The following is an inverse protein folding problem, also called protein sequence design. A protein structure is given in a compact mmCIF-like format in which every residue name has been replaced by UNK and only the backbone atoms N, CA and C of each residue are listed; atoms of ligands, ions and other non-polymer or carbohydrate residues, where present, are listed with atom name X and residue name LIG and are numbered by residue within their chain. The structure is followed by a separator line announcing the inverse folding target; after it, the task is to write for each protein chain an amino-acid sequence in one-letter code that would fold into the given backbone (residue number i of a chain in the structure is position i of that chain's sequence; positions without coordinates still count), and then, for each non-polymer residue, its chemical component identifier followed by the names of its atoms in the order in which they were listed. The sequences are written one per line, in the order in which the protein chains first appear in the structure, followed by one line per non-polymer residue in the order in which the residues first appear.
data_IF_706203380412
#
_entry.id   IF_706203380412
#
_cell.length_a   1.000
_cell.length_b   1.000
_cell.length_c   1.000
_cell.angle_alpha   90.00
_cell.angle_beta   90.00
_cell.angle_gamma   90.00
#
_symmetry.space_group_name_H-M   'P 1'
#
loop_
_entity.id
_entity.type
_entity.pdbx_description
1 polymer ?
2 non-polymer ?
#
# COMPACT_ATOMS: atom_id res chain seq x y z
N UNK A 19 -19.75 2.49 1.74
CA UNK A 19 -19.59 1.91 3.08
C UNK A 19 -19.43 2.98 4.16
N UNK A 20 -19.50 2.52 5.40
CA UNK A 20 -19.01 3.26 6.55
C UNK A 20 -18.10 2.32 7.33
N UNK A 21 -17.03 2.87 7.87
CA UNK A 21 -15.98 2.10 8.52
C UNK A 21 -15.99 2.47 9.99
N UNK A 22 -16.54 1.59 10.82
CA UNK A 22 -16.76 1.91 12.22
C UNK A 22 -16.18 0.85 13.13
N UNK A 23 -15.50 1.30 14.18
CA UNK A 23 -15.15 0.45 15.31
C UNK A 23 -15.53 1.15 16.61
N UNK A 24 -16.09 0.40 17.55
CA UNK A 24 -16.30 0.93 18.89
C UNK A 24 -15.24 0.35 19.82
N UNK A 25 -15.07 1.03 20.96
CA UNK A 25 -14.05 0.71 21.94
C UNK A 25 -14.51 -0.46 22.83
N UNK A 26 -13.56 -1.19 23.41
CA UNK A 26 -13.94 -2.21 24.41
C UNK A 26 -14.74 -1.64 25.56
N UNK A 27 -14.50 -0.37 25.92
CA UNK A 27 -15.28 0.32 26.94
C UNK A 27 -16.65 0.76 26.44
N UNK A 28 -16.84 0.85 25.13
CA UNK A 28 -18.09 1.32 24.56
C UNK A 28 -18.24 2.83 24.45
N UNK A 29 -17.52 3.60 25.26
CA UNK A 29 -17.79 5.04 25.42
C UNK A 29 -17.35 5.90 24.23
N UNK A 30 -16.77 5.33 23.16
CA UNK A 30 -16.47 6.13 21.98
C UNK A 30 -16.38 5.25 20.75
N UNK A 31 -17.10 5.65 19.69
CA UNK A 31 -17.02 5.03 18.37
C UNK A 31 -16.35 6.00 17.40
N UNK A 32 -15.52 5.47 16.50
CA UNK A 32 -14.90 6.27 15.43
C UNK A 32 -15.35 5.74 14.08
N UNK A 33 -15.61 6.69 13.16
CA UNK A 33 -16.09 6.41 11.82
C UNK A 33 -15.13 6.95 10.78
N UNK A 34 -14.89 6.18 9.73
CA UNK A 34 -13.93 6.54 8.70
C UNK A 34 -14.57 6.42 7.33
N UNK A 35 -14.13 7.28 6.40
CA UNK A 35 -14.70 7.29 5.06
C UNK A 35 -14.62 5.90 4.46
N UNK A 36 -13.39 5.46 4.21
CA UNK A 36 -13.08 4.17 3.66
C UNK A 36 -11.88 3.65 4.44
N UNK A 37 -11.24 2.59 3.95
CA UNK A 37 -10.09 1.98 4.61
C UNK A 37 -8.78 2.14 3.83
N UNK A 38 -8.83 2.24 2.49
CA UNK A 38 -7.64 2.38 1.66
C UNK A 38 -7.54 3.81 1.18
N UNK A 39 -6.49 4.51 1.60
CA UNK A 39 -6.25 5.91 1.26
C UNK A 39 -5.04 6.01 0.36
N UNK A 40 -5.21 6.64 -0.80
CA UNK A 40 -4.19 6.61 -1.85
C UNK A 40 -3.54 7.98 -1.99
N UNK A 41 -2.22 7.98 -1.91
CA UNK A 41 -1.45 9.16 -2.26
C UNK A 41 -1.30 9.26 -3.77
N UNK A 42 -1.59 10.45 -4.31
CA UNK A 42 -1.52 10.73 -5.73
C UNK A 42 -0.36 11.66 -6.10
N UNK A 43 0.57 11.90 -5.16
CA UNK A 43 1.71 12.82 -5.27
C UNK A 43 1.30 14.29 -5.18
N UNK A 44 0.37 14.74 -6.06
CA UNK A 44 -0.03 16.13 -6.05
C UNK A 44 -1.14 16.42 -5.05
N UNK A 45 -1.73 15.39 -4.47
CA UNK A 45 -2.83 15.48 -3.53
C UNK A 45 -3.07 14.07 -3.03
N UNK A 46 -3.94 13.93 -2.02
CA UNK A 46 -4.06 12.63 -1.38
C UNK A 46 -5.39 12.50 -0.66
N UNK A 47 -5.87 11.26 -0.55
CA UNK A 47 -7.04 10.93 0.25
C UNK A 47 -6.68 11.17 1.71
N UNK A 48 -7.10 12.31 2.25
CA UNK A 48 -6.89 12.52 3.66
C UNK A 48 -7.99 11.79 4.44
N UNK A 49 -7.95 11.94 5.75
CA UNK A 49 -8.74 11.13 6.64
C UNK A 49 -9.71 12.05 7.35
N UNK A 50 -11.00 11.92 7.02
CA UNK A 50 -12.03 12.85 7.44
C UNK A 50 -13.18 12.04 7.99
N UNK A 51 -13.07 11.71 9.27
CA UNK A 51 -14.12 11.00 9.95
C UNK A 51 -14.61 11.79 11.14
N UNK A 52 -15.35 11.10 12.00
CA UNK A 52 -16.11 11.70 13.10
C UNK A 52 -15.90 10.84 14.33
N UNK A 53 -15.75 11.49 15.47
CA UNK A 53 -15.58 10.85 16.76
C UNK A 53 -16.78 11.17 17.66
N UNK A 54 -17.16 10.22 18.52
CA UNK A 54 -18.36 10.32 19.34
C UNK A 54 -18.03 9.94 20.78
N UNK A 55 -17.94 10.93 21.66
CA UNK A 55 -17.75 10.68 23.09
C UNK A 55 -19.10 10.50 23.80
N UNK A 64 -10.36 14.59 28.15
CA UNK A 64 -10.05 14.96 26.76
C UNK A 64 -9.93 13.75 25.80
N UNK A 65 -9.93 14.01 24.49
CA UNK A 65 -9.86 12.94 23.49
C UNK A 65 -8.79 13.25 22.44
N UNK A 66 -7.89 12.30 22.20
CA UNK A 66 -6.73 12.47 21.35
C UNK A 66 -6.70 11.45 20.22
N UNK A 67 -5.92 11.76 19.20
CA UNK A 67 -5.85 10.92 18.02
C UNK A 67 -4.45 10.95 17.44
N UNK A 68 -4.10 9.88 16.75
CA UNK A 68 -2.81 9.79 16.09
C UNK A 68 -2.92 8.76 14.96
N UNK A 69 -1.80 8.55 14.28
CA UNK A 69 -1.64 7.44 13.36
C UNK A 69 -0.38 6.68 13.73
N UNK A 70 -0.53 5.43 14.14
CA UNK A 70 0.65 4.59 14.29
C UNK A 70 1.07 4.09 12.92
N UNK A 71 2.37 4.10 12.65
CA UNK A 71 2.99 3.40 11.53
C UNK A 71 3.87 2.29 12.11
N UNK A 72 3.55 1.05 11.79
CA UNK A 72 4.28 -0.08 12.34
C UNK A 72 5.26 -0.59 11.29
N UNK A 73 6.51 -0.81 11.71
CA UNK A 73 7.48 -1.55 10.92
C UNK A 73 7.82 -2.82 11.67
N UNK A 74 7.47 -3.97 11.11
CA UNK A 74 7.84 -5.24 11.72
C UNK A 74 8.73 -6.01 10.76
N UNK A 75 9.71 -6.73 11.33
CA UNK A 75 10.55 -7.64 10.57
C UNK A 75 10.86 -8.87 11.45
N UNK A 76 10.50 -10.06 10.96
CA UNK A 76 10.58 -11.28 11.76
C UNK A 76 9.54 -11.37 12.87
N UNK A 77 9.33 -12.57 13.41
CA UNK A 77 8.47 -12.76 14.57
C UNK A 77 9.30 -13.14 15.79
N UNK A 78 8.72 -12.86 16.97
CA UNK A 78 9.37 -13.07 18.30
C UNK A 78 10.36 -14.26 18.42
N UNK A 83 15.43 -18.13 16.86
CA UNK A 83 16.80 -17.64 17.04
C UNK A 83 17.34 -17.00 15.76
N UNK A 84 16.62 -16.02 15.24
CA UNK A 84 17.15 -15.10 14.26
C UNK A 84 17.09 -13.64 14.70
N UNK A 85 16.09 -12.89 14.23
CA UNK A 85 16.08 -11.43 14.32
C UNK A 85 14.63 -10.93 14.36
N UNK A 86 14.19 -10.42 15.51
CA UNK A 86 12.92 -9.72 15.62
C UNK A 86 13.18 -8.23 15.70
N UNK A 87 12.49 -7.46 14.86
CA UNK A 87 12.64 -6.01 14.85
C UNK A 87 11.26 -5.37 14.65
N UNK A 88 10.71 -4.80 15.72
CA UNK A 88 9.45 -4.07 15.66
C UNK A 88 9.71 -2.59 15.98
N UNK A 89 9.15 -1.69 15.16
CA UNK A 89 9.27 -0.24 15.32
C UNK A 89 7.94 0.45 15.02
N UNK A 90 7.31 1.02 16.05
CA UNK A 90 6.11 1.84 15.92
C UNK A 90 6.49 3.30 16.15
N UNK A 91 5.83 4.21 15.43
CA UNK A 91 5.95 5.62 15.77
C UNK A 91 4.72 6.39 15.29
N UNK A 92 4.34 7.38 16.10
CA UNK A 92 3.19 8.23 15.84
C UNK A 92 3.59 9.39 14.94
N UNK A 93 2.83 9.62 13.89
CA UNK A 93 3.21 10.48 12.79
C UNK A 93 2.36 11.76 12.76
N UNK A 94 1.04 11.61 12.77
CA UNK A 94 0.14 12.70 13.10
C UNK A 94 -0.33 12.47 14.53
N UNK A 95 -0.75 13.55 15.19
CA UNK A 95 -1.04 13.49 16.62
C UNK A 95 -1.88 14.71 16.91
N UNK A 96 -2.95 14.52 17.68
CA UNK A 96 -4.02 15.52 17.59
C UNK A 96 -4.90 15.44 18.83
N UNK A 97 -5.24 16.61 19.38
CA UNK A 97 -6.42 16.73 20.23
C UNK A 97 -7.67 16.79 19.36
N UNK A 98 -8.55 15.82 19.53
CA UNK A 98 -9.82 15.79 18.82
C UNK A 98 -10.90 16.57 19.56
N UNK A 99 -11.08 16.29 20.85
CA UNK A 99 -12.11 16.94 21.65
C UNK A 99 -11.60 17.51 22.96
N UNK A 100 -11.98 18.75 23.27
CA UNK A 100 -12.73 19.67 22.38
C UNK A 100 -11.97 20.09 21.14
N UNK A 101 -12.69 20.29 20.04
CA UNK A 101 -12.02 20.74 18.81
C UNK A 101 -11.31 22.06 19.04
N UNK A 102 -9.99 22.00 19.19
CA UNK A 102 -9.20 23.22 19.16
C UNK A 102 -9.41 23.90 17.83
N UNK A 103 -9.67 25.22 17.87
CA UNK A 103 -10.02 25.94 16.65
C UNK A 103 -8.90 25.91 15.61
N UNK A 104 -7.66 25.62 16.01
CA UNK A 104 -6.58 25.55 15.02
C UNK A 104 -6.70 24.30 14.16
N UNK A 105 -6.87 23.14 14.78
CA UNK A 105 -7.08 21.91 14.03
C UNK A 105 -8.42 21.86 13.33
N UNK A 106 -9.26 22.88 13.55
CA UNK A 106 -10.57 22.93 12.91
C UNK A 106 -10.41 23.10 11.41
N UNK A 107 -11.18 22.33 10.63
CA UNK A 107 -11.00 22.27 9.19
C UNK A 107 -12.34 22.10 8.48
N UNK A 108 -12.41 22.29 7.15
CA UNK A 108 -13.68 22.07 6.44
C UNK A 108 -14.20 20.65 6.65
N UNK A 109 -15.49 20.56 6.91
CA UNK A 109 -16.16 19.29 7.11
C UNK A 109 -16.50 18.66 5.76
N UNK A 110 -16.08 17.41 5.57
CA UNK A 110 -16.47 16.67 4.38
C UNK A 110 -17.97 16.42 4.39
N UNK A 111 -18.51 16.07 3.22
CA UNK A 111 -19.94 15.78 3.11
C UNK A 111 -20.29 14.55 3.92
N UNK A 112 -19.52 13.46 3.74
CA UNK A 112 -19.70 12.29 4.59
C UNK A 112 -19.65 12.68 6.06
N UNK A 113 -18.62 13.44 6.44
CA UNK A 113 -18.63 14.08 7.75
C UNK A 113 -19.89 14.92 7.95
N UNK A 114 -20.28 15.68 6.93
CA UNK A 114 -21.48 16.51 7.05
C UNK A 114 -22.72 15.64 7.27
N UNK A 115 -22.85 14.54 6.52
CA UNK A 115 -24.02 13.69 6.67
C UNK A 115 -23.99 12.90 7.97
N UNK A 116 -22.82 12.39 8.35
CA UNK A 116 -22.73 11.63 9.59
C UNK A 116 -23.11 12.49 10.78
N UNK A 117 -22.59 13.72 10.82
CA UNK A 117 -22.88 14.66 11.90
C UNK A 117 -24.37 14.95 12.05
N UNK A 118 -25.18 14.56 11.06
CA UNK A 118 -26.63 14.67 11.14
C UNK A 118 -27.32 13.35 11.49
N UNK A 119 -26.69 12.21 11.19
CA UNK A 119 -27.26 10.95 11.63
C UNK A 119 -27.13 10.75 13.13
N UNK A 120 -26.19 11.46 13.77
CA UNK A 120 -25.90 11.29 15.19
C UNK A 120 -25.95 12.64 15.88
N UNK A 121 -25.63 12.65 17.17
CA UNK A 121 -25.89 13.79 18.03
C UNK A 121 -24.90 14.93 17.90
N UNK A 122 -25.11 15.94 18.75
CA UNK A 122 -24.20 17.07 18.88
C UNK A 122 -22.96 16.71 19.69
N UNK A 123 -22.95 15.55 20.34
CA UNK A 123 -21.75 14.99 20.95
C UNK A 123 -20.91 14.19 19.96
N UNK A 124 -21.03 14.49 18.67
CA UNK A 124 -20.21 13.92 17.61
C UNK A 124 -19.26 15.00 17.09
N UNK A 125 -17.98 14.66 16.95
CA UNK A 125 -16.94 15.62 16.62
C UNK A 125 -16.24 15.18 15.33
N UNK A 126 -16.04 16.07 14.37
CA UNK A 126 -15.32 15.67 13.16
C UNK A 126 -13.82 15.89 13.29
N UNK A 127 -13.05 14.87 12.95
CA UNK A 127 -11.61 14.98 12.93
C UNK A 127 -11.13 14.87 11.48
N UNK A 128 -9.89 15.33 11.29
CA UNK A 128 -9.22 15.25 10.01
C UNK A 128 -7.74 15.02 10.25
N UNK A 129 -7.13 14.11 9.47
CA UNK A 129 -5.69 13.95 9.43
C UNK A 129 -5.19 14.13 8.01
N UNK A 130 -4.16 14.93 7.82
CA UNK A 130 -3.41 14.90 6.57
C UNK A 130 -2.83 13.51 6.34
N UNK A 131 -3.16 12.90 5.19
CA UNK A 131 -2.58 11.61 4.86
C UNK A 131 -1.05 11.70 4.96
N UNK A 132 -0.38 10.71 5.56
CA UNK A 132 1.09 10.83 5.75
C UNK A 132 1.92 10.30 4.58
N UNK A 133 2.05 11.16 3.57
CA UNK A 133 3.06 10.98 2.54
C UNK A 133 4.45 11.02 3.18
N UNK A 134 5.47 10.68 2.39
CA UNK A 134 6.84 10.60 2.89
C UNK A 134 6.93 9.70 4.13
N UNK A 135 6.04 8.72 4.17
CA UNK A 135 6.10 7.45 4.90
C UNK A 135 5.82 6.34 3.90
N UNK A 136 6.29 5.12 4.17
CA UNK A 136 6.18 4.07 3.15
C UNK A 136 4.80 3.47 3.04
N UNK A 137 4.45 3.13 1.80
CA UNK A 137 3.22 2.37 1.50
C UNK A 137 3.09 1.10 2.34
N UNK A 138 1.85 0.83 2.75
CA UNK A 138 1.49 -0.48 3.27
C UNK A 138 2.05 -1.58 2.39
N UNK A 139 2.72 -2.54 3.02
CA UNK A 139 3.37 -3.64 2.31
C UNK A 139 3.48 -4.81 3.28
N UNK A 140 3.30 -6.01 2.77
CA UNK A 140 3.26 -7.14 3.68
C UNK A 140 3.84 -8.35 2.98
N UNK A 141 5.10 -8.65 3.28
CA UNK A 141 5.79 -9.80 2.69
C UNK A 141 5.49 -11.04 3.50
N UNK A 142 4.89 -12.03 2.85
CA UNK A 142 4.64 -13.30 3.49
C UNK A 142 5.93 -14.11 3.63
N UNK A 143 5.95 -15.09 4.54
CA UNK A 143 7.12 -15.96 4.58
C UNK A 143 6.89 -17.21 3.73
N UNK A 150 11.39 -14.95 6.45
CA UNK A 150 11.37 -13.68 7.18
C UNK A 150 10.11 -12.85 6.89
N UNK A 151 9.15 -12.85 7.82
CA UNK A 151 7.95 -12.05 7.64
C UNK A 151 8.24 -10.57 7.88
N UNK A 152 7.44 -9.73 7.23
CA UNK A 152 7.96 -8.40 7.04
C UNK A 152 6.85 -7.50 6.49
N UNK A 153 6.88 -6.23 6.84
CA UNK A 153 5.96 -5.28 6.24
C UNK A 153 5.79 -3.98 7.02
N UNK A 154 4.83 -3.19 6.51
CA UNK A 154 4.47 -1.89 7.05
C UNK A 154 2.96 -1.81 7.19
N UNK A 155 2.51 -1.21 8.29
CA UNK A 155 1.11 -1.17 8.68
C UNK A 155 0.75 0.25 9.11
N UNK A 156 -0.55 0.54 9.06
CA UNK A 156 -1.08 1.84 9.44
C UNK A 156 -2.35 1.66 10.26
N UNK A 157 -2.59 2.61 11.14
CA UNK A 157 -3.74 2.56 12.03
C UNK A 157 -4.12 3.97 12.47
N UNK A 158 -5.43 4.27 12.44
CA UNK A 158 -5.96 5.43 13.16
C UNK A 158 -6.32 4.98 14.56
N UNK A 159 -5.92 5.77 15.55
CA UNK A 159 -6.16 5.48 16.97
C UNK A 159 -6.71 6.73 17.60
N UNK A 160 -7.88 6.63 18.24
CA UNK A 160 -8.40 7.73 19.03
C UNK A 160 -8.68 7.25 20.44
N UNK A 161 -8.33 8.08 21.42
CA UNK A 161 -8.28 7.65 22.82
C UNK A 161 -8.62 8.82 23.73
N UNK A 162 -9.16 8.48 24.90
CA UNK A 162 -9.39 9.45 25.98
C UNK A 162 -8.12 9.58 26.83
N UNK A 163 -7.93 10.74 27.44
CA UNK A 163 -6.80 10.97 28.33
C UNK A 163 -6.95 12.32 29.00
N UNK A 164 -5.94 12.66 29.79
CA UNK A 164 -5.71 14.01 30.31
C UNK A 164 -4.27 14.43 29.99
N UNK A 165 -3.81 14.06 28.79
CA UNK A 165 -2.50 14.41 28.23
C UNK A 165 -2.28 13.69 26.90
N UNK A 166 -1.55 14.32 25.96
CA UNK A 166 -1.36 13.73 24.64
C UNK A 166 -0.36 12.57 24.65
N UNK A 167 0.67 12.66 25.52
CA UNK A 167 1.65 11.60 25.72
C UNK A 167 1.37 10.76 26.96
N UNK A 168 0.15 10.83 27.49
CA UNK A 168 -0.25 9.90 28.55
C UNK A 168 -0.39 8.49 27.99
N UNK A 169 -0.65 7.55 28.90
CA UNK A 169 -0.77 6.15 28.52
C UNK A 169 -1.98 5.92 27.62
N UNK A 170 -1.80 5.10 26.60
CA UNK A 170 -2.93 4.75 25.75
C UNK A 170 -3.41 3.35 26.12
N UNK A 171 -4.43 3.28 26.98
CA UNK A 171 -4.99 2.01 27.40
C UNK A 171 -5.77 1.35 26.25
N UNK A 172 -6.27 0.14 26.51
CA UNK A 172 -7.03 -0.62 25.52
C UNK A 172 -8.53 -0.36 25.59
N UNK A 173 -9.05 0.04 26.75
CA UNK A 173 -10.49 0.24 26.92
C UNK A 173 -10.95 1.54 26.25
N UNK A 174 -10.35 2.67 26.64
CA UNK A 174 -10.66 3.99 26.07
C UNK A 174 -10.06 4.23 24.68
N UNK A 175 -9.27 3.29 24.16
CA UNK A 175 -8.76 3.43 22.80
C UNK A 175 -9.75 2.81 21.82
N UNK A 176 -9.66 3.26 20.55
CA UNK A 176 -10.18 2.51 19.42
C UNK A 176 -9.08 2.48 18.36
N UNK A 177 -9.03 1.39 17.60
CA UNK A 177 -8.09 1.31 16.47
C UNK A 177 -8.74 0.64 15.28
N UNK A 178 -8.58 1.28 14.14
CA UNK A 178 -9.06 0.77 12.87
C UNK A 178 -7.82 0.69 11.97
N UNK A 179 -7.57 -0.49 11.41
CA UNK A 179 -6.53 -0.62 10.41
C UNK A 179 -6.91 0.17 9.17
N UNK A 180 -5.97 0.95 8.66
CA UNK A 180 -6.12 1.60 7.37
C UNK A 180 -5.01 1.07 6.47
N UNK A 181 -5.14 1.41 5.20
CA UNK A 181 -4.16 1.02 4.20
C UNK A 181 -3.78 2.28 3.45
N UNK A 182 -2.49 2.57 3.40
CA UNK A 182 -1.99 3.76 2.72
C UNK A 182 -1.16 3.32 1.53
N UNK A 183 -1.54 3.78 0.34
CA UNK A 183 -0.95 3.33 -0.91
C UNK A 183 -0.60 4.53 -1.77
N UNK A 184 0.29 4.34 -2.74
CA UNK A 184 0.78 5.40 -3.62
C UNK A 184 0.26 5.15 -5.02
N UNK A 185 -0.58 6.06 -5.51
CA UNK A 185 -1.09 5.99 -6.87
C UNK A 185 -0.32 7.01 -7.71
N UNK A 186 0.81 6.57 -8.28
CA UNK A 186 1.66 7.42 -9.09
C UNK A 186 1.55 7.03 -10.56
N UNK A 187 0.86 7.87 -11.33
CA UNK A 187 0.61 7.62 -12.74
C UNK A 187 1.57 8.38 -13.65
N UNK A 188 1.66 9.70 -13.47
CA UNK A 188 2.28 10.57 -14.48
C UNK A 188 3.80 10.37 -14.55
N UNK A 189 4.31 10.11 -15.76
CA UNK A 189 5.71 9.78 -15.99
C UNK A 189 5.90 8.66 -16.99
N UNK A 190 6.26 9.00 -18.22
CA UNK A 190 6.24 8.04 -19.33
C UNK A 190 7.58 7.34 -19.57
N UNK A 191 8.29 7.75 -20.63
CA UNK A 191 9.48 7.05 -21.14
C UNK A 191 9.11 5.63 -21.57
N UNK A 192 8.10 5.53 -22.42
CA UNK A 192 7.29 4.33 -22.57
C UNK A 192 8.07 3.23 -23.30
N UNK A 193 7.36 2.13 -23.61
CA UNK A 193 7.78 0.94 -24.35
C UNK A 193 8.99 0.24 -23.72
N UNK A 194 8.76 -0.71 -22.83
CA UNK A 194 9.84 -1.62 -22.42
C UNK A 194 10.32 -2.41 -23.63
N UNK A 195 11.64 -2.42 -23.81
CA UNK A 195 12.24 -3.20 -24.89
C UNK A 195 13.72 -3.35 -24.58
N UNK A 196 14.23 -4.55 -24.81
CA UNK A 196 15.64 -4.80 -24.65
C UNK A 196 16.21 -5.46 -25.88
N UNK A 197 17.31 -4.93 -26.39
CA UNK A 197 18.02 -5.50 -27.53
C UNK A 197 19.35 -6.10 -27.06
N UNK A 198 19.85 -7.04 -27.84
CA UNK A 198 21.06 -7.79 -27.49
C UNK A 198 21.44 -8.63 -28.69
N UNK A 199 22.71 -9.04 -28.75
CA UNK A 199 23.22 -9.68 -29.98
C UNK A 199 24.54 -10.36 -29.68
N UNK A 200 24.53 -11.69 -29.67
CA UNK A 200 25.74 -12.49 -29.47
C UNK A 200 26.63 -12.44 -30.71
N UNK A 209 22.96 -13.78 -34.19
CA UNK A 209 21.72 -13.80 -33.42
C UNK A 209 21.53 -12.51 -32.63
N UNK A 210 20.45 -11.79 -32.96
CA UNK A 210 20.04 -10.57 -32.27
C UNK A 210 18.66 -10.79 -31.64
N UNK A 211 18.44 -10.22 -30.46
CA UNK A 211 17.17 -10.37 -29.76
C UNK A 211 16.69 -9.00 -29.29
N UNK A 212 15.66 -8.50 -29.94
CA UNK A 212 14.91 -7.34 -29.49
C UNK A 212 13.57 -7.84 -28.96
N UNK A 213 13.26 -7.54 -27.70
CA UNK A 213 12.00 -7.97 -27.09
C UNK A 213 11.28 -6.76 -26.52
N UNK A 214 10.17 -6.39 -27.14
CA UNK A 214 9.35 -5.29 -26.65
C UNK A 214 8.18 -5.82 -25.82
N UNK A 215 7.70 -5.00 -24.89
CA UNK A 215 6.58 -5.34 -24.04
C UNK A 215 5.42 -4.38 -24.30
N UNK A 216 4.22 -4.94 -24.50
CA UNK A 216 3.02 -4.11 -24.49
C UNK A 216 2.93 -3.37 -23.17
N UNK A 217 2.61 -2.06 -23.25
CA UNK A 217 2.35 -1.22 -22.09
C UNK A 217 3.57 -1.05 -21.16
N UNK A 218 3.91 0.22 -20.85
CA UNK A 218 5.09 0.56 -20.07
C UNK A 218 4.84 0.45 -18.57
N UNK A 219 3.70 0.95 -18.11
CA UNK A 219 3.16 0.66 -16.79
C UNK A 219 1.93 -0.21 -16.95
N UNK A 220 1.69 -1.09 -15.99
CA UNK A 220 0.52 -1.93 -16.01
C UNK A 220 -0.11 -1.93 -14.63
N UNK A 221 -1.44 -1.93 -14.59
CA UNK A 221 -2.19 -1.93 -13.34
C UNK A 221 -2.50 -3.35 -12.90
N UNK A 222 -2.56 -3.54 -11.59
CA UNK A 222 -2.87 -4.87 -11.07
C UNK A 222 -4.20 -5.38 -11.63
N UNK A 223 -4.16 -6.59 -12.19
CA UNK A 223 -5.25 -7.16 -12.95
C UNK A 223 -4.96 -7.26 -14.44
N UNK A 224 -4.08 -6.40 -14.96
CA UNK A 224 -3.81 -6.37 -16.38
C UNK A 224 -2.86 -7.49 -16.81
N UNK A 225 -2.97 -7.86 -18.09
CA UNK A 225 -2.19 -8.90 -18.71
C UNK A 225 -0.99 -8.31 -19.44
N UNK A 226 -0.02 -9.17 -19.77
CA UNK A 226 1.26 -8.76 -20.33
C UNK A 226 1.48 -9.43 -21.67
N UNK A 227 1.92 -8.65 -22.66
CA UNK A 227 2.28 -9.16 -23.97
C UNK A 227 3.73 -8.79 -24.26
N UNK A 228 4.42 -9.65 -25.01
CA UNK A 228 5.87 -9.54 -25.10
C UNK A 228 6.29 -9.97 -26.49
N UNK A 229 6.46 -8.99 -27.38
CA UNK A 229 6.87 -9.24 -28.75
C UNK A 229 8.34 -9.62 -28.74
N UNK A 230 8.60 -10.92 -28.79
CA UNK A 230 9.97 -11.42 -28.92
C UNK A 230 10.25 -11.51 -30.42
N UNK A 231 10.65 -10.38 -30.99
CA UNK A 231 11.12 -10.31 -32.37
C UNK A 231 12.62 -10.53 -32.35
N UNK A 232 13.04 -11.80 -32.48
CA UNK A 232 14.44 -12.17 -32.50
C UNK A 232 15.11 -11.60 -33.75
N UNK A 241 15.66 -23.54 -29.69
CA UNK A 241 14.79 -24.61 -29.17
C UNK A 241 13.68 -24.10 -28.24
N UNK A 242 14.05 -23.34 -27.21
CA UNK A 242 13.13 -23.03 -26.11
C UNK A 242 13.07 -21.53 -25.88
N UNK A 243 11.97 -21.12 -25.25
CA UNK A 243 11.79 -19.75 -24.76
C UNK A 243 11.27 -19.82 -23.33
N UNK A 244 11.84 -19.00 -22.44
CA UNK A 244 11.44 -18.92 -21.04
C UNK A 244 11.16 -17.46 -20.72
N UNK A 245 9.90 -17.11 -20.45
CA UNK A 245 9.53 -15.74 -20.12
C UNK A 245 9.18 -15.68 -18.65
N UNK A 246 9.79 -14.74 -17.93
CA UNK A 246 9.65 -14.70 -16.47
C UNK A 246 9.39 -13.28 -15.99
N UNK A 247 8.37 -13.13 -15.16
CA UNK A 247 8.17 -11.91 -14.41
C UNK A 247 8.64 -12.13 -12.98
N UNK A 248 9.66 -11.36 -12.60
CA UNK A 248 10.27 -11.47 -11.28
C UNK A 248 9.91 -10.22 -10.51
N UNK A 249 9.51 -10.41 -9.25
CA UNK A 249 9.40 -9.32 -8.30
C UNK A 249 10.68 -9.25 -7.50
N UNK A 250 11.28 -8.06 -7.41
CA UNK A 250 12.33 -7.81 -6.45
C UNK A 250 11.75 -7.05 -5.27
N UNK A 251 12.05 -7.51 -4.06
CA UNK A 251 11.78 -6.73 -2.87
C UNK A 251 13.08 -6.63 -2.08
N UNK A 252 13.52 -5.40 -1.84
CA UNK A 252 14.70 -5.12 -1.02
C UNK A 252 14.22 -4.61 0.32
N UNK A 253 14.25 -5.48 1.33
CA UNK A 253 13.98 -5.04 2.69
C UNK A 253 15.18 -4.28 3.20
N UNK A 254 14.92 -3.12 3.79
CA UNK A 254 15.90 -2.44 4.63
C UNK A 254 15.24 -2.14 5.97
N UNK A 255 14.85 -3.22 6.65
CA UNK A 255 14.37 -3.18 8.03
C UNK A 255 15.42 -3.94 8.84
N UNK A 256 16.37 -3.19 9.41
CA UNK A 256 17.56 -3.71 10.06
C UNK A 256 18.36 -4.59 9.11
N UNK A 257 18.00 -5.87 9.05
CA UNK A 257 18.66 -6.78 8.13
C UNK A 257 18.30 -6.40 6.71
N UNK A 258 19.33 -6.13 5.90
CA UNK A 258 19.14 -5.64 4.54
C UNK A 258 19.18 -6.84 3.58
N UNK A 259 18.00 -7.22 3.09
CA UNK A 259 17.84 -8.47 2.34
C UNK A 259 17.14 -8.18 1.02
N UNK A 260 17.47 -9.01 0.03
CA UNK A 260 16.99 -8.88 -1.34
C UNK A 260 16.30 -10.18 -1.73
N UNK A 261 14.99 -10.14 -1.85
CA UNK A 261 14.20 -11.29 -2.28
C UNK A 261 13.85 -11.10 -3.75
N UNK A 262 14.33 -12.02 -4.58
CA UNK A 262 13.94 -12.13 -5.97
C UNK A 262 12.95 -13.29 -6.09
N UNK A 263 11.82 -13.05 -6.78
CA UNK A 263 10.65 -13.92 -6.67
C UNK A 263 9.88 -13.96 -7.98
N UNK A 264 9.55 -15.18 -8.43
CA UNK A 264 9.04 -15.43 -9.77
C UNK A 264 7.51 -15.39 -9.72
N UNK A 265 6.94 -14.37 -10.34
CA UNK A 265 5.50 -14.23 -10.34
C UNK A 265 4.89 -15.23 -11.30
N UNK A 266 5.15 -15.09 -12.59
CA UNK A 266 4.56 -15.99 -13.58
C UNK A 266 5.60 -16.33 -14.64
N UNK A 267 5.33 -17.38 -15.42
CA UNK A 267 6.27 -17.75 -16.46
C UNK A 267 5.64 -18.75 -17.44
N UNK A 268 6.13 -18.71 -18.69
CA UNK A 268 5.82 -19.73 -19.67
C UNK A 268 7.10 -20.26 -20.31
N UNK A 269 7.07 -21.54 -20.65
CA UNK A 269 8.08 -22.15 -21.50
C UNK A 269 7.35 -22.84 -22.65
N UNK A 270 7.81 -22.57 -23.87
CA UNK A 270 7.26 -23.21 -25.07
C UNK A 270 8.39 -23.54 -26.05
N UNK A 284 8.94 -13.96 -35.90
CA UNK A 284 8.68 -13.23 -34.67
C UNK A 284 7.55 -13.94 -33.92
N UNK A 285 7.57 -13.86 -32.58
CA UNK A 285 6.55 -14.51 -31.78
C UNK A 285 6.10 -13.56 -30.68
N UNK A 286 5.00 -13.91 -30.02
CA UNK A 286 4.37 -13.07 -29.01
C UNK A 286 3.70 -13.95 -27.98
N UNK A 287 3.99 -13.70 -26.69
CA UNK A 287 3.50 -14.53 -25.61
C UNK A 287 2.86 -13.65 -24.55
N UNK A 288 2.01 -14.24 -23.70
CA UNK A 288 1.21 -13.52 -22.72
C UNK A 288 1.41 -14.05 -21.31
N UNK A 289 1.35 -13.14 -20.33
CA UNK A 289 1.50 -13.46 -18.91
C UNK A 289 0.62 -12.54 -18.06
N UNK A 290 0.00 -13.10 -17.01
CA UNK A 290 -0.81 -12.32 -16.07
C UNK A 290 -0.01 -12.05 -14.81
N UNK A 291 0.61 -10.79 -14.63
CA UNK A 291 1.35 -10.48 -13.39
C UNK A 291 0.39 -10.21 -12.23
N UNK A 292 -0.41 -11.22 -11.89
CA UNK A 292 -1.42 -11.14 -10.84
C UNK A 292 -1.05 -12.18 -9.78
N UNK A 293 -1.88 -12.31 -8.74
CA UNK A 293 -1.56 -13.14 -7.59
C UNK A 293 -2.30 -14.47 -7.58
N UNK A 294 -3.52 -14.52 -8.13
CA UNK A 294 -4.17 -15.80 -8.40
C UNK A 294 -3.42 -16.65 -9.43
N UNK A 295 -2.28 -16.20 -9.93
CA UNK A 295 -1.53 -16.99 -10.89
C UNK A 295 -0.08 -17.15 -10.42
N UNK A 302 6.52 -13.14 -1.34
CA UNK A 302 6.04 -12.09 -2.25
C UNK A 302 5.50 -10.86 -1.51
N UNK A 303 6.06 -9.72 -1.88
CA UNK A 303 5.59 -8.44 -1.38
C UNK A 303 4.14 -8.20 -1.82
N UNK A 304 3.25 -8.10 -0.83
CA UNK A 304 1.84 -7.85 -1.07
C UNK A 304 1.47 -6.48 -0.50
N UNK A 305 0.47 -5.85 -1.14
CA UNK A 305 -0.04 -4.55 -0.74
C UNK A 305 -0.87 -4.61 0.58
N UNK A 306 -0.82 -5.73 1.29
CA UNK A 306 -1.81 -5.96 2.31
C UNK A 306 -1.59 -7.29 2.99
N UNK A 307 -2.42 -7.54 3.99
CA UNK A 307 -2.40 -8.79 4.72
C UNK A 307 -3.16 -9.86 3.93
N UNK A 308 -2.66 -11.10 4.01
CA UNK A 308 -3.16 -12.16 3.12
C UNK A 308 -4.59 -12.57 3.43
N UNK A 309 -5.08 -12.30 4.66
CA UNK A 309 -6.46 -12.64 5.00
C UNK A 309 -7.48 -11.79 4.27
N UNK A 310 -7.10 -10.61 3.78
CA UNK A 310 -7.99 -9.77 2.99
C UNK A 310 -7.91 -10.20 1.52
N UNK A 311 -9.02 -10.72 0.98
CA UNK A 311 -9.09 -11.16 -0.41
C UNK A 311 -8.85 -10.03 -1.41
N UNK A 312 -8.84 -8.78 -0.92
CA UNK A 312 -8.47 -7.63 -1.73
C UNK A 312 -6.97 -7.53 -1.95
N UNK A 313 -6.17 -8.20 -1.13
CA UNK A 313 -4.72 -8.03 -1.20
C UNK A 313 -4.18 -8.44 -2.57
N UNK A 314 -3.36 -7.60 -3.14
CA UNK A 314 -2.82 -7.80 -4.45
C UNK A 314 -1.30 -7.78 -4.34
N UNK A 315 -0.63 -7.67 -5.48
CA UNK A 315 0.82 -7.49 -5.48
C UNK A 315 1.14 -6.03 -5.25
N UNK A 316 2.31 -5.79 -4.65
CA UNK A 316 2.56 -4.62 -3.82
C UNK A 316 3.08 -3.40 -4.57
N UNK A 317 3.11 -3.41 -5.90
CA UNK A 317 3.27 -2.17 -6.69
C UNK A 317 4.63 -1.47 -6.54
N UNK A 318 5.26 -1.19 -7.68
CA UNK A 318 6.59 -0.58 -7.74
C UNK A 318 6.71 0.66 -6.86
N UNK A 319 7.67 0.65 -5.94
CA UNK A 319 8.02 1.83 -5.15
C UNK A 319 8.57 2.94 -6.05
N UNK A 320 8.63 4.15 -5.51
CA UNK A 320 8.93 5.35 -6.29
C UNK A 320 10.18 6.05 -5.78
N UNK A 332 10.79 -1.33 2.71
CA UNK A 332 10.71 -2.25 1.57
C UNK A 332 10.56 -1.54 0.23
N UNK A 333 11.42 -1.87 -0.73
CA UNK A 333 11.32 -1.35 -2.09
C UNK A 333 10.95 -2.51 -3.01
N UNK A 334 9.86 -2.35 -3.75
CA UNK A 334 9.37 -3.38 -4.65
C UNK A 334 9.56 -2.88 -6.06
N UNK A 335 9.86 -3.81 -6.97
CA UNK A 335 10.03 -3.52 -8.38
C UNK A 335 9.81 -4.80 -9.17
N UNK A 336 9.67 -4.64 -10.48
CA UNK A 336 9.35 -5.76 -11.36
C UNK A 336 10.22 -5.67 -12.60
N UNK A 337 10.36 -6.81 -13.28
CA UNK A 337 11.24 -6.93 -14.44
C UNK A 337 10.86 -8.19 -15.21
N UNK A 338 10.95 -8.12 -16.52
CA UNK A 338 10.77 -9.30 -17.38
C UNK A 338 12.15 -9.88 -17.65
N UNK A 339 12.24 -11.20 -17.77
CA UNK A 339 13.50 -11.89 -18.04
C UNK A 339 13.25 -12.93 -19.12
N UNK A 340 13.79 -12.69 -20.30
CA UNK A 340 13.61 -13.61 -21.42
C UNK A 340 14.92 -14.39 -21.58
N UNK A 341 14.83 -15.72 -21.46
CA UNK A 341 15.94 -16.63 -21.73
C UNK A 341 15.56 -17.50 -22.93
N UNK A 342 16.41 -17.51 -23.95
CA UNK A 342 16.18 -18.33 -25.13
C UNK A 342 17.37 -19.28 -25.31
N UNK A 343 17.08 -20.58 -25.32
CA UNK A 343 18.12 -21.58 -25.52
C UNK A 343 18.20 -21.98 -27.01
N UNK A 350 22.48 -20.00 -25.18
CA UNK A 350 21.60 -19.25 -24.29
C UNK A 350 21.72 -17.72 -24.44
N UNK A 351 20.63 -17.07 -24.87
CA UNK A 351 20.56 -15.61 -24.98
C UNK A 351 19.66 -15.06 -23.88
N UNK A 352 20.03 -13.89 -23.33
CA UNK A 352 19.53 -13.50 -22.02
C UNK A 352 19.22 -12.01 -21.93
N UNK A 353 18.10 -11.68 -21.28
CA UNK A 353 17.50 -10.36 -21.41
C UNK A 353 16.56 -10.07 -20.25
N UNK A 354 16.84 -9.01 -19.48
CA UNK A 354 15.98 -8.63 -18.36
C UNK A 354 15.56 -7.17 -18.48
N UNK A 355 14.24 -6.92 -18.46
CA UNK A 355 13.65 -5.67 -18.92
C UNK A 355 12.70 -5.11 -17.86
N UNK A 356 12.94 -3.92 -17.32
CA UNK A 356 12.05 -3.36 -16.28
C UNK A 356 10.73 -2.79 -16.80
N UNK A 357 9.78 -2.69 -15.88
CA UNK A 357 8.45 -2.10 -16.10
C UNK A 357 7.84 -1.79 -14.73
N UNK A 358 7.10 -0.68 -14.65
CA UNK A 358 6.46 -0.30 -13.38
C UNK A 358 5.08 -0.94 -13.25
N UNK A 359 4.71 -1.23 -12.01
CA UNK A 359 3.43 -1.84 -11.68
C UNK A 359 2.66 -0.93 -10.73
N UNK A 360 1.54 -0.43 -11.18
CA UNK A 360 0.71 0.41 -10.34
C UNK A 360 -0.39 -0.41 -9.68
N UNK A 361 -1.07 0.13 -8.66
CA UNK A 361 -2.19 -0.63 -8.07
C UNK A 361 -3.30 -0.86 -9.07
N UNK A 362 -4.37 -1.53 -8.66
CA UNK A 362 -5.47 -1.81 -9.57
C UNK A 362 -6.25 -0.54 -9.84
N UNK A 363 -6.30 -0.14 -11.11
CA UNK A 363 -6.97 1.09 -11.53
C UNK A 363 -8.34 1.23 -10.88
N UNK A 364 -8.67 2.45 -10.43
CA UNK A 364 -9.95 2.69 -9.77
C UNK A 364 -10.93 3.47 -10.66
N UNK A 365 -12.08 3.81 -10.08
CA UNK A 365 -13.01 4.81 -10.61
C UNK A 365 -13.40 5.81 -9.52
N UNK A 366 -12.77 5.71 -8.36
CA UNK A 366 -12.85 6.66 -7.26
C UNK A 366 -11.52 7.35 -7.04
N UNK A 367 -11.15 8.20 -8.01
CA UNK A 367 -10.13 9.22 -7.80
C UNK A 367 -10.81 10.51 -7.36
N UNK A 368 -10.33 11.09 -6.26
CA UNK A 368 -10.97 12.25 -5.62
C UNK A 368 -12.49 12.10 -5.52
X LIG B 1 -4.43 -5.00 4.61
#
# INVERSE_FOLDING_TARGET
MGSWSHPQFEKGMVTKKAKVYKKASPNGKLTTYLAKRDYYDHKEWQDNIDGVCVVDPDYLKNRKVFGLIVVAFRYGREDMDVMGVSFRKDFAVKQMQIYPPLEENQRPLTKLQAKLLNKLGENAVPFHYDLPTNTPDTVCIQPSEYDGGAPCGVDYQVTTYVSQNMDDKIHKRNSVSLSIRKLSYFEFGSDEQPRGEISKEFKFTSGAMKLECTLDKARYYSGESMNISVCVDNPTSKKAKRIKIQIIQLADICLYETVTYKSVVTELETEEGFPIEPNTSGFCQVYKLRPVLEVTKRRAGLALNGKVKYEDTMLAASTEDAGNVDKENLGVVVSYKVRIKMTLGFGSGDMLLEVPFKLCPARLKGRLAQPEAREGDDAE
CL CL
#
